data_IF_000771374620
#
_entry.id   IF_000771374620
#
_cell.length_a   1.000
_cell.length_b   1.000
_cell.length_c   1.000
_cell.angle_alpha   90.00
_cell.angle_beta   90.00
_cell.angle_gamma   90.00
#
_symmetry.space_group_name_H-M   'P 1'
#
loop_
_entity.id
_entity.type
_entity.pdbx_description
1 polymer ?
#
# COMPACT_ATOMS: atom_id res chain seq x y z
N UNK A 1 -2.50 17.85 12.15
CA UNK A 1 -1.81 16.98 11.39
C UNK A 1 -2.29 18.14 10.22
N UNK A 2 -0.84 17.32 9.10
CA UNK A 2 -1.33 18.15 7.94
C UNK A 2 -2.33 17.62 7.45
N UNK A 3 -2.84 18.34 6.29
CA UNK A 3 -3.69 18.21 5.33
C UNK A 3 -2.93 16.98 4.79
N UNK A 4 -1.92 16.44 4.44
CA UNK A 4 -1.39 15.79 3.63
C UNK A 4 -1.18 14.33 4.39
N UNK A 5 -1.40 14.52 5.34
CA UNK A 5 -1.32 12.98 6.22
C UNK A 5 -2.76 11.93 6.46
N UNK A 6 -3.77 13.29 6.21
CA UNK A 6 -5.01 12.81 6.27
C UNK A 6 -5.66 12.25 5.07
N UNK A 7 -5.04 12.47 3.66
CA UNK A 7 -5.15 12.69 2.21
C UNK A 7 -4.59 10.92 2.47
N UNK A 8 -3.11 10.65 2.71
CA UNK A 8 -2.30 9.15 2.64
C UNK A 8 -3.86 8.54 3.83
N UNK A 9 -3.82 8.42 4.57
CA UNK A 9 -4.62 7.79 5.74
C UNK A 9 -5.95 7.46 4.93
N UNK A 10 -7.04 8.38 4.08
CA UNK A 10 -8.00 8.44 3.43
C UNK A 10 -7.71 7.02 2.47
N UNK A 11 -6.55 7.65 2.24
CA UNK A 11 -6.50 6.71 0.64
C UNK A 11 -5.64 5.10 0.97
N UNK A 12 -5.32 5.13 2.45
CA UNK A 12 -5.55 3.41 2.76
C UNK A 12 -6.23 2.98 2.80
N UNK A 13 -7.69 3.48 3.47
CA UNK A 13 -8.73 3.54 4.57
C UNK A 13 -9.63 3.09 2.49
N UNK A 14 -9.52 3.59 1.74
CA UNK A 14 -10.45 3.41 0.40
C UNK A 14 -9.72 2.50 -0.01
N UNK A 15 -8.82 2.05 -0.24
CA UNK A 15 -7.75 1.09 -0.60
C UNK A 15 -8.16 -0.38 -0.13
N UNK A 16 -8.34 -0.08 0.86
CA UNK A 16 -8.31 -1.14 1.82
C UNK A 16 -10.14 -1.66 1.79
N UNK A 17 -10.91 -0.75 1.61
CA UNK A 17 -12.62 -1.03 1.75
C UNK A 17 -12.77 -1.34 0.14
N UNK A 18 -12.33 -0.89 -0.71
CA UNK A 18 -12.89 -0.98 -2.33
C UNK A 18 -11.74 -2.22 -2.50
N UNK A 19 -10.41 -2.41 -2.12
CA UNK A 19 -9.89 -3.45 -2.69
C UNK A 19 -10.77 -5.25 -1.61
N UNK A 20 -11.04 -4.98 -0.46
CA UNK A 20 -11.76 -5.77 -0.26
C UNK A 20 -13.17 -6.20 -0.42
N UNK A 21 -13.66 -5.14 -0.65
CA UNK A 21 -15.37 -5.74 -1.83
C UNK A 21 -14.84 -6.34 -2.81
N UNK A 22 -13.81 -6.03 -4.02
CA UNK A 22 -14.01 -6.67 -5.09
C UNK A 22 -13.38 -8.03 -4.73
N UNK A 23 -12.47 -7.98 -3.24
CA UNK A 23 -12.02 -9.86 -3.19
C UNK A 23 -12.67 -10.35 -2.50
N UNK A 24 -13.43 -9.95 -1.95
CA UNK A 24 -14.48 -10.71 -1.63
C UNK A 24 -15.80 -11.12 -2.31
N UNK A 25 -16.44 -10.12 -2.78
CA UNK A 25 -16.30 -10.66 -4.61
C UNK A 25 -16.24 -11.72 -5.41
N UNK A 26 -15.01 -11.27 -5.49
CA UNK A 26 -14.09 -12.63 -6.44
C UNK A 26 -14.32 -13.67 -5.53
N UNK A 27 -13.75 -13.78 -4.27
CA UNK A 27 -14.27 -14.54 -3.48
C UNK A 27 -15.67 -15.62 -3.55
N UNK A 28 -16.52 -14.92 -3.93
CA UNK A 28 -18.20 -15.51 -3.79
C UNK A 28 -18.01 -16.21 -5.03
N UNK A 29 -17.51 -15.42 -6.37
CA UNK A 29 -17.82 -15.53 -7.72
C UNK A 29 -16.63 -17.07 -8.64
N UNK A 30 -15.57 -17.00 -7.52
CA UNK A 30 -13.96 -17.29 -7.99
C UNK A 30 -13.59 -18.77 -7.27
N UNK A 31 -13.16 -19.40 -8.02
CA UNK A 31 -12.35 -20.20 -6.96
C UNK A 31 -11.06 -19.33 -7.12
N UNK A 32 -10.35 -18.91 -5.73
CA UNK A 32 -9.73 -18.17 -5.32
C UNK A 32 -8.38 -19.06 -4.90
N UNK A 33 -7.08 -19.04 -5.32
CA UNK A 33 -6.22 -19.83 -4.96
C UNK A 33 -5.99 -19.83 -3.76
N UNK A 34 -5.57 -20.36 -2.76
CA UNK A 34 -5.34 -20.48 -1.24
C UNK A 34 -3.92 -19.24 -1.27
N UNK A 35 -2.79 -19.39 -2.20
CA UNK A 35 -1.55 -18.15 -2.14
C UNK A 35 -1.90 -16.85 -2.36
N UNK A 36 -3.48 -16.35 -3.51
CA UNK A 36 -3.56 -15.48 -3.09
C UNK A 36 -4.39 -14.51 -2.12
N UNK A 37 -5.19 -15.38 -1.15
CA UNK A 37 -5.95 -15.33 -0.06
C UNK A 37 -4.60 -14.80 1.09
N UNK A 38 -3.43 -15.75 1.12
CA UNK A 38 -2.04 -15.65 1.90
C UNK A 38 -1.44 -14.39 2.00
N UNK A 39 -1.93 -13.49 0.74
CA UNK A 39 -1.07 -12.32 0.65
C UNK A 39 -1.97 -11.09 0.49
N UNK A 40 -3.14 -11.12 -0.03
CA UNK A 40 -4.36 -10.04 -0.21
C UNK A 40 -4.90 -9.92 1.10
N UNK A 41 -5.66 -10.53 2.01
CA UNK A 41 -5.81 -10.47 3.09
C UNK A 41 -5.35 -9.58 4.14
N UNK A 42 -4.17 -10.15 4.11
CA UNK A 42 -2.90 -9.56 5.28
C UNK A 42 -2.69 -8.36 4.57
N UNK A 43 -2.52 -7.60 3.70
CA UNK A 43 -2.74 -6.43 2.87
C UNK A 43 -3.69 -5.76 2.74
N UNK A 44 -4.98 -6.00 2.85
CA UNK A 44 -5.75 -5.47 2.71
C UNK A 44 -6.18 -5.19 4.71
N UNK A 45 -5.88 -6.12 5.43
CA UNK A 45 -5.48 -5.29 6.88
C UNK A 45 -4.82 -4.84 7.58
N UNK A 46 -3.57 -4.64 6.77
CA UNK A 46 -2.01 -3.67 7.24
C UNK A 46 -3.12 -2.32 6.79
N UNK A 47 -3.51 -2.15 5.33
CA UNK A 47 -3.97 -1.33 4.73
C UNK A 47 -4.72 -0.34 5.64
N UNK A 48 -5.92 -1.11 5.77
CA UNK A 48 -6.73 -0.55 7.21
C UNK A 48 -6.20 -0.42 8.23
N UNK A 49 -5.39 -1.16 8.72
CA UNK A 49 -5.14 -0.51 10.09
C UNK A 49 -4.21 0.58 10.23
N UNK A 50 -3.03 0.62 9.36
CA UNK A 50 -2.27 1.76 8.83
C UNK A 50 -3.24 3.37 8.74
N UNK A 51 -4.23 2.81 7.44
CA UNK A 51 -5.04 4.12 7.46
C UNK A 51 -5.49 4.72 8.69
N UNK A 52 -6.42 3.85 9.74
CA UNK A 52 -7.24 4.16 10.95
C UNK A 52 -6.30 4.85 11.82
N UNK A 53 -5.11 3.78 12.10
CA UNK A 53 -3.83 4.77 13.40
C UNK A 53 -3.28 5.63 12.67
N UNK A 54 -2.92 6.06 10.86
CA UNK A 54 -2.52 7.46 11.02
C UNK A 54 -3.49 8.56 11.22
N UNK A 55 -4.69 8.35 10.94
CA UNK A 55 -5.59 8.94 11.46
C UNK A 55 -5.37 9.81 13.39
N UNK A 56 -4.31 8.93 13.67
CA UNK A 56 -4.61 8.54 15.19
C UNK A 56 -2.71 8.97 15.41
N UNK A 57 -2.38 9.54 14.28
CA UNK A 57 -0.89 9.98 14.25
C UNK A 57 0.35 8.75 14.70
N UNK A 58 -0.07 7.77 15.14
CA UNK A 58 0.84 7.05 15.05
C UNK A 58 2.17 6.72 14.16
N UNK A 59 3.46 6.58 14.87
CA UNK A 59 4.22 6.43 13.77
C UNK A 59 4.64 5.30 12.61
N UNK A 60 4.57 4.37 13.70
CA UNK A 60 4.24 3.15 12.95
C UNK A 60 3.30 2.59 12.36
N UNK A 61 2.15 3.52 11.91
CA UNK A 61 0.52 3.19 11.31
C UNK A 61 1.75 3.78 9.77
N UNK A 62 1.73 5.15 9.70
CA UNK A 62 2.74 5.45 8.84
C UNK A 62 4.28 4.59 8.14
N UNK A 63 4.83 3.86 8.75
CA UNK A 63 5.89 2.80 8.25
C UNK A 63 4.79 1.95 7.89
N UNK A 64 3.94 0.87 8.20
CA UNK A 64 2.92 -0.05 7.68
C UNK A 64 2.60 0.80 6.62
N UNK A 65 1.84 2.42 6.78
CA UNK A 65 1.47 2.62 5.05
C UNK A 65 2.18 2.53 4.24
N UNK A 66 3.86 2.69 4.34
CA UNK A 66 5.01 2.65 3.19
C UNK A 66 5.61 1.36 2.99
N UNK A 67 4.81 0.01 3.65
CA UNK A 67 5.54 -1.19 3.87
C UNK A 67 3.94 -1.71 2.68
N UNK A 68 2.82 -1.05 3.29
CA UNK A 68 1.85 -1.55 2.05
C UNK A 68 1.91 -1.06 0.42
N UNK A 69 2.74 0.42 0.57
CA UNK A 69 2.89 0.81 -0.91
C UNK A 69 4.05 -0.09 -1.84
N UNK A 70 4.91 -0.77 -0.44
CA UNK A 70 6.00 -0.63 -1.49
C UNK A 70 5.64 -2.53 -1.64
N UNK A 71 4.95 -3.10 -0.94
CA UNK A 71 4.34 -4.43 -1.22
C UNK A 71 3.59 -4.41 -2.58
N UNK A 72 2.70 -3.45 -3.11
CA UNK A 72 1.81 -3.11 -4.05
C UNK A 72 2.83 -2.80 -4.87
N UNK A 73 3.98 -2.05 -5.30
CA UNK A 73 5.36 -1.47 -6.19
C UNK A 73 5.44 -2.44 -7.17
N UNK A 74 6.14 -4.07 -6.85
CA UNK A 74 5.89 -4.39 -7.85
C UNK A 74 4.72 -5.23 -8.35
N UNK A 75 4.70 -5.20 -9.73
CA UNK A 75 3.51 -6.40 -10.23
C UNK A 75 4.32 -7.03 -11.14
N UNK A 76 4.12 -8.77 -11.06
CA UNK A 76 4.27 -10.08 -11.71
C UNK A 76 3.36 -10.54 -12.63
N UNK A 77 3.11 -9.97 -13.74
CA UNK A 77 2.46 -10.74 -14.17
C UNK A 77 3.12 -11.99 -15.14
N UNK A 78 2.56 -13.10 -15.01
CA UNK A 78 3.06 -14.11 -16.27
C UNK A 78 1.65 -14.78 -16.84
N UNK A 79 1.83 -15.48 -17.77
CA UNK A 79 0.88 -15.93 -18.62
C UNK A 79 -0.06 -16.45 -18.13
N UNK A 80 -0.20 -16.82 -16.67
CA UNK A 80 -1.34 -17.72 -15.88
C UNK A 80 -1.68 -16.86 -15.27
N UNK A 81 -1.45 -15.40 -14.42
CA UNK A 81 -1.37 -14.65 -13.52
C UNK A 81 -1.43 -13.28 -13.53
N UNK A 82 -2.33 -12.43 -13.84
CA UNK A 82 -2.00 -10.87 -13.65
C UNK A 82 -2.32 -10.38 -12.68
N UNK A 83 -1.18 -10.19 -11.84
CA UNK A 83 -1.27 -9.99 -10.00
C UNK A 83 -1.53 -8.36 -10.52
N UNK A 84 -2.01 -7.32 -10.16
CA UNK A 84 -2.03 -5.87 -10.31
C UNK A 84 -3.08 -5.90 -8.42
N UNK A 85 -2.40 -5.53 -7.60
CA UNK A 85 -2.67 -5.91 -6.06
C UNK A 85 -3.93 -4.69 -6.19
N UNK A 86 -4.11 -4.11 -7.43
CA UNK A 86 -5.21 -3.05 -7.54
C UNK A 86 -6.14 -2.95 -8.59
N UNK A 87 -7.30 -1.89 -8.15
CA UNK A 87 -8.77 -1.93 -8.82
C UNK A 87 -8.65 -1.39 -10.39
N UNK A 88 -7.58 -1.49 -11.39
CA UNK A 88 -7.68 -1.64 -12.95
C UNK A 88 -7.37 -0.33 -13.16
N UNK A 89 -6.25 0.51 -12.68
CA UNK A 89 -5.59 2.04 -12.44
C UNK A 89 -4.37 1.74 -12.25
N UNK A 90 -3.40 0.47 -13.44
CA UNK A 90 -2.66 0.33 -13.15
C UNK A 90 -1.33 0.97 -14.64
N UNK A 91 -0.83 2.17 -14.27
CA UNK A 91 0.24 2.34 -15.38
C UNK A 91 0.87 1.41 -15.96
N UNK A 92 1.19 0.44 -16.35
CA UNK A 92 2.22 -0.63 -16.42
C UNK A 92 3.53 0.13 -16.78
N UNK A 93 4.52 0.07 -16.36
CA UNK A 93 5.62 -0.06 -17.99
C UNK A 93 6.05 -1.38 -17.38
N UNK A 94 5.69 -2.72 -18.02
CA UNK A 94 5.98 -4.24 -18.70
C UNK A 94 7.48 -4.51 -19.17
N UNK A 95 8.45 -4.82 -18.47
CA UNK A 95 9.40 -4.99 -19.64
C UNK A 95 9.21 -6.50 -19.88
N UNK A 96 9.04 -7.12 -20.79
CA UNK A 96 9.23 -8.58 -21.01
C UNK A 96 10.44 -9.59 -21.06
N UNK A 97 10.37 -10.29 -20.26
CA UNK A 97 11.70 -11.00 -19.91
C UNK A 97 11.39 -12.71 -20.69
N UNK A 98 12.21 -12.47 -21.53
CA UNK A 98 12.01 -14.25 -22.11
C UNK A 98 10.52 -14.82 -22.68
N UNK A 99 9.36 -13.90 -23.29
CA UNK A 99 8.51 -13.98 -23.89
C UNK A 99 7.17 -14.75 -22.91
N UNK A 100 7.66 -14.73 -21.54
CA UNK A 100 6.97 -15.43 -20.66
C UNK A 100 6.68 -14.77 -19.02
N UNK A 101 7.33 -13.85 -18.90
CA UNK A 101 6.99 -13.34 -17.82
C UNK A 101 6.82 -11.46 -18.03
N UNK A 102 5.93 -10.89 -17.29
CA UNK A 102 5.67 -9.46 -17.40
C UNK A 102 5.99 -8.79 -16.40
N UNK A 103 7.65 -8.26 -15.93
CA UNK A 103 7.53 -7.78 -14.44
C UNK A 103 7.09 -5.95 -14.71
N UNK A 104 6.13 -5.72 -14.29
CA UNK A 104 5.64 -4.16 -14.03
C UNK A 104 5.65 -3.39 -12.51
N UNK A 105 5.56 -2.03 -12.75
CA UNK A 105 5.78 -1.54 -11.71
C UNK A 105 4.41 -0.69 -11.31
N UNK A 106 4.29 -0.53 -10.03
CA UNK A 106 2.91 0.14 -10.18
C UNK A 106 3.27 1.85 -9.65
N UNK A 107 3.21 2.87 -10.44
CA UNK A 107 3.43 3.94 -10.62
C UNK A 107 2.93 5.01 -9.73
N UNK A 108 1.89 4.75 -9.40
CA UNK A 108 0.52 5.07 -8.54
C UNK A 108 1.39 4.52 -7.11
N UNK A 109 1.44 3.60 -6.87
CA UNK A 109 1.76 2.92 -5.76
C UNK A 109 3.10 3.18 -5.17
N UNK A 110 3.93 3.10 -6.32
CA UNK A 110 5.36 4.27 -6.39
C UNK A 110 5.13 5.41 -5.66
N UNK A 111 4.65 6.44 -6.06
CA UNK A 111 4.17 7.59 -6.04
C UNK A 111 4.18 7.77 -4.86
N UNK A 112 2.90 7.11 -4.19
CA UNK A 112 2.43 6.92 -2.73
C UNK A 112 3.68 6.61 -2.04
N UNK A 113 4.38 5.68 -1.97
CA UNK A 113 5.58 5.31 -1.21
C UNK A 113 6.59 6.44 -0.90
N UNK A 114 6.88 6.91 -2.38
CA UNK A 114 7.91 8.05 -1.80
C UNK A 114 7.56 8.91 -1.23
N UNK A 115 5.75 9.37 -1.53
CA UNK A 115 5.23 10.44 -1.02
C UNK A 115 5.50 10.05 0.88
N UNK A 116 4.87 8.63 1.18
CA UNK A 116 5.25 8.27 2.41
C UNK A 116 6.42 8.54 3.21
N UNK A 117 7.38 8.10 2.12
CA UNK A 117 8.74 8.55 2.48
C UNK A 117 9.47 9.93 3.02
N UNK A 118 8.82 10.48 2.47
CA UNK A 118 9.05 12.25 2.38
C UNK A 118 8.69 12.74 3.77
N UNK A 119 6.84 12.44 3.97
CA UNK A 119 6.69 12.87 5.03
C UNK A 119 7.48 11.90 6.18
N UNK A 120 7.98 10.91 6.68
CA UNK A 120 8.09 9.97 7.99
C UNK A 120 9.89 10.69 8.04
N UNK A 121 10.29 11.29 6.68
CA UNK A 121 11.86 12.11 6.91
C UNK A 121 11.79 13.43 7.00
N UNK A 122 10.51 14.30 6.40
CA UNK A 122 9.85 15.31 7.04
C UNK A 122 10.67 15.93 8.37
N UNK A 123 11.53 17.41 8.56
CA UNK A 123 11.52 17.98 9.36
C UNK A 123 10.55 17.93 10.62
N UNK A 124 9.69 18.63 10.20
CA UNK A 124 7.55 19.05 10.91
C UNK A 124 7.07 17.44 10.59
N UNK A 125 8.01 16.91 10.75
CA UNK A 125 7.10 15.43 10.94
C UNK A 125 6.66 15.48 12.23
N UNK A 126 4.72 15.00 12.16
CA UNK A 126 4.20 14.71 13.20
C UNK A 126 4.56 13.60 13.72
N UNK A 127 5.50 12.60 13.74
CA UNK A 127 5.88 11.39 14.10
C UNK A 127 7.39 11.49 14.07
N UNK A 128 8.05 12.95 14.88
CA UNK A 128 9.69 12.78 15.34
C UNK A 128 8.97 12.79 17.01
N UNK A 129 9.03 11.90 17.73
CA UNK A 129 9.27 11.90 19.38
C UNK A 129 10.40 13.21 19.32
N UNK A 130 9.30 14.09 20.08
CA UNK A 130 10.44 15.11 20.65
C UNK A 130 10.80 14.28 21.67
N UNK A 131 12.74 14.20 21.47
CA UNK A 131 13.52 13.66 22.74
C UNK A 131 13.98 14.78 23.52
N UNK A 132 13.32 14.56 24.89
CA UNK A 132 13.01 15.66 25.90
C UNK A 132 14.34 16.20 26.12
N UNK A 133 15.06 16.98 25.86
CA UNK A 133 16.06 18.07 25.90
C UNK A 133 16.60 18.07 26.93
N UNK A 134 17.62 17.41 27.33
CA UNK A 134 17.91 17.23 28.63
C UNK A 134 18.42 18.50 29.33
N UNK A 135 17.53 19.29 29.91
CA UNK A 135 17.48 20.49 30.79
C UNK A 135 19.23 20.50 31.41
N UNK A 136 19.67 20.96 31.00
CA UNK A 136 21.02 20.92 31.62
C UNK A 136 20.52 22.45 32.18
#
# INVERSE_FOLDING_TARGET
MQKQDKAIAYFLIFQAVVGGLVFANLAVNTSIPLGVWVVFAPLIAAALAAGISSLARKRWAAILGAVVFAAQAPIFASHYFSYSAWLGIHLDFAFTWNDQAKVGVNVFALVMLIWSGFRLNAPDSPFKETTPSESA
#
